data_IF_641193434078
#
_entry.id   IF_641193434078
#
_cell.length_a   1.000
_cell.length_b   1.000
_cell.length_c   1.000
_cell.angle_alpha   90.00
_cell.angle_beta   90.00
_cell.angle_gamma   90.00
#
_symmetry.space_group_name_H-M   'P 1'
#
loop_
_entity.id
_entity.type
_entity.pdbx_description
1 polymer ?
#
# COMPACT_ATOMS: atom_id res chain seq x y z
N UNK A 1 -59.94 5.58 7.42
CA UNK A 1 -59.15 4.53 6.70
C UNK A 1 -57.46 5.31 7.20
N UNK A 2 -57.07 4.12 8.60
CA UNK A 2 -55.96 4.28 8.96
C UNK A 2 -55.49 2.86 9.06
N UNK A 3 -55.55 1.97 8.04
CA UNK A 3 -54.98 0.78 8.29
C UNK A 3 -53.61 0.77 8.95
N UNK A 4 -53.39 -0.57 10.27
CA UNK A 4 -51.99 -0.94 10.86
C UNK A 4 -51.56 -0.93 9.85
N UNK A 5 -51.39 -1.55 8.14
CA UNK A 5 -50.45 -1.74 7.01
C UNK A 5 -49.97 -0.59 6.33
N UNK A 6 -50.90 0.44 6.06
CA UNK A 6 -50.66 1.68 6.14
C UNK A 6 -49.42 2.31 6.50
N UNK A 7 -49.82 2.59 8.09
CA UNK A 7 -48.14 2.81 9.31
C UNK A 7 -47.65 2.06 9.01
N UNK A 8 -47.38 0.91 8.99
CA UNK A 8 -45.84 0.07 8.74
C UNK A 8 -45.17 0.40 7.20
N UNK A 9 -46.15 0.67 6.26
CA UNK A 9 -45.54 1.20 4.84
C UNK A 9 -45.04 2.39 5.11
N UNK A 10 -45.18 3.39 5.46
CA UNK A 10 -44.42 4.71 5.59
C UNK A 10 -43.68 4.67 6.76
N UNK A 11 -43.50 3.79 7.27
CA UNK A 11 -42.32 3.94 8.45
C UNK A 11 -41.18 2.86 7.57
N UNK A 12 -41.77 1.55 6.67
CA UNK A 12 -40.62 1.12 5.85
C UNK A 12 -40.20 1.99 4.62
N UNK A 13 -41.34 3.30 4.15
CA UNK A 13 -40.85 4.15 3.33
C UNK A 13 -39.52 4.81 3.93
N UNK A 14 -39.84 5.57 5.24
CA UNK A 14 -38.91 6.33 5.79
C UNK A 14 -37.45 6.30 6.07
N UNK A 15 -37.66 4.71 6.56
CA UNK A 15 -35.60 4.13 7.39
C UNK A 15 -34.89 3.97 6.13
N UNK A 16 -35.45 3.53 5.15
CA UNK A 16 -33.97 3.94 4.05
C UNK A 16 -33.61 4.98 3.80
N UNK A 17 -34.55 6.41 3.71
CA UNK A 17 -34.23 7.86 3.34
C UNK A 17 -33.66 8.55 4.63
N UNK A 18 -33.67 7.76 6.04
CA UNK A 18 -33.16 8.49 7.27
C UNK A 18 -31.62 7.53 7.35
N UNK A 19 -31.71 6.55 7.17
CA UNK A 19 -30.51 5.54 6.64
C UNK A 19 -29.32 6.23 6.23
N UNK A 20 -29.73 6.30 4.86
CA UNK A 20 -28.65 7.19 3.96
C UNK A 20 -28.31 8.64 4.17
N UNK A 21 -29.24 9.53 5.00
CA UNK A 21 -29.57 10.76 5.48
C UNK A 21 -28.22 10.48 6.47
N UNK A 22 -27.89 9.55 7.52
CA UNK A 22 -26.80 8.65 8.55
C UNK A 22 -25.50 8.81 7.68
N UNK A 23 -25.61 7.87 6.90
CA UNK A 23 -24.29 7.47 5.49
C UNK A 23 -23.73 8.40 5.14
N UNK A 24 -24.55 9.41 4.73
CA UNK A 24 -24.31 10.67 4.22
C UNK A 24 -23.36 11.58 5.37
N UNK A 25 -23.83 11.70 6.47
CA UNK A 25 -23.48 12.39 7.63
C UNK A 25 -22.20 12.21 7.99
N UNK A 26 -22.21 10.71 8.17
CA UNK A 26 -21.04 9.57 8.43
C UNK A 26 -19.94 9.51 7.47
N UNK A 27 -20.43 9.51 5.88
CA UNK A 27 -19.26 10.08 4.89
C UNK A 27 -18.49 11.28 5.19
N UNK A 28 -19.44 12.51 5.14
CA UNK A 28 -18.71 14.02 5.36
C UNK A 28 -18.08 14.22 6.40
N UNK A 29 -18.30 13.67 7.47
CA UNK A 29 -17.66 13.45 8.82
C UNK A 29 -16.14 13.22 9.03
N UNK A 30 -15.73 12.05 7.38
CA UNK A 30 -14.75 11.96 7.07
C UNK A 30 -13.73 12.89 6.71
N UNK A 31 -14.07 14.18 6.64
CA UNK A 31 -12.94 15.39 5.95
C UNK A 31 -12.92 16.15 7.17
N UNK A 32 -13.56 15.94 8.21
CA UNK A 32 -13.19 16.68 9.36
C UNK A 32 -11.74 16.25 10.15
N UNK A 33 -11.57 14.79 9.63
CA UNK A 33 -10.24 14.00 10.55
C UNK A 33 -8.81 14.47 9.71
N UNK A 34 -8.54 15.05 10.45
CA UNK A 34 -6.71 15.02 10.02
C UNK A 34 -5.46 13.84 10.57
N UNK A 35 -5.32 12.97 9.84
CA UNK A 35 -4.00 12.08 10.28
C UNK A 35 -2.66 12.32 10.12
N UNK A 36 -1.83 12.68 11.01
CA UNK A 36 -0.75 12.49 11.00
C UNK A 36 0.07 11.44 11.69
N UNK A 37 -0.08 9.96 10.65
CA UNK A 37 0.65 9.17 10.52
C UNK A 37 2.39 9.69 10.65
N UNK A 38 3.09 8.71 11.45
CA UNK A 38 4.74 8.66 11.96
C UNK A 38 5.17 7.60 11.38
N UNK A 39 6.18 7.37 10.49
CA UNK A 39 6.68 6.70 9.68
C UNK A 39 8.39 6.46 9.74
N UNK A 40 9.19 5.83 10.13
CA UNK A 40 10.30 5.36 9.48
C UNK A 40 10.70 4.33 9.23
N UNK A 41 11.63 4.50 7.83
CA UNK A 41 11.82 3.77 7.13
C UNK A 41 13.07 3.32 6.88
N UNK A 42 14.09 2.25 7.34
CA UNK A 42 15.12 1.84 7.17
C UNK A 42 15.89 0.82 6.12
N UNK A 43 15.99 0.66 4.81
CA UNK A 43 16.37 -0.20 3.35
C UNK A 43 17.57 -0.41 3.36
N UNK A 44 17.65 -1.96 3.83
CA UNK A 44 19.22 -2.53 3.26
C UNK A 44 19.36 -2.56 1.79
N UNK A 45 20.79 -2.25 1.07
CA UNK A 45 20.87 -2.57 -0.21
C UNK A 45 20.02 -3.72 -0.53
N UNK A 46 19.63 -3.33 -2.24
CA UNK A 46 18.89 -4.58 -3.09
C UNK A 46 19.74 -5.87 -3.36
N UNK A 47 19.82 -6.81 -3.03
CA UNK A 47 20.76 -7.86 -3.61
C UNK A 47 19.93 -8.48 -4.96
N UNK A 48 20.63 -8.84 -6.27
CA UNK A 48 19.82 -8.94 -6.96
C UNK A 48 20.75 -10.21 -7.68
N UNK A 49 19.65 -11.33 -7.87
CA UNK A 49 20.22 -12.48 -8.19
C UNK A 49 19.36 -13.12 -9.55
N UNK A 50 20.35 -14.08 -10.38
CA UNK A 50 19.71 -14.47 -11.61
C UNK A 50 19.07 -15.57 -11.17
N UNK A 51 17.40 -15.21 -11.52
CA UNK A 51 17.02 -16.34 -11.53
C UNK A 51 16.00 -17.29 -12.56
N UNK A 52 15.15 -18.19 -12.91
CA UNK A 52 14.71 -19.05 -13.79
C UNK A 52 13.54 -18.86 -13.27
N UNK A 53 12.78 -18.56 -13.45
CA UNK A 53 10.83 -18.70 -13.30
C UNK A 53 10.16 -19.85 -14.14
N UNK A 54 9.48 -20.51 -13.37
CA UNK A 54 8.55 -21.79 -14.03
C UNK A 54 7.88 -21.45 -15.24
N UNK A 55 7.33 -20.06 -15.21
CA UNK A 55 6.44 -19.54 -16.40
C UNK A 55 7.40 -19.55 -17.55
N UNK A 56 8.58 -18.81 -17.59
CA UNK A 56 9.18 -18.72 -19.06
C UNK A 56 10.83 -19.62 -18.51
N UNK A 57 11.01 -20.81 -19.03
CA UNK A 57 12.34 -21.36 -18.69
C UNK A 57 13.42 -21.12 -19.25
N UNK A 58 12.98 -20.62 -20.63
CA UNK A 58 13.92 -20.17 -21.78
C UNK A 58 14.37 -18.61 -21.67
N UNK A 59 13.32 -17.81 -20.33
CA UNK A 59 14.08 -16.21 -20.99
C UNK A 59 14.91 -16.73 -18.82
N UNK A 60 16.24 -16.14 -18.99
CA UNK A 60 16.95 -15.89 -17.90
C UNK A 60 16.42 -14.89 -17.26
N UNK A 61 15.46 -14.55 -16.34
CA UNK A 61 15.56 -13.20 -15.71
C UNK A 61 16.45 -12.41 -14.05
N UNK A 62 16.98 -11.48 -13.98
CA UNK A 62 17.15 -11.09 -12.52
C UNK A 62 15.74 -11.15 -11.47
N UNK A 63 16.00 -11.19 -10.38
CA UNK A 63 15.21 -11.15 -9.01
C UNK A 63 15.95 -10.33 -7.96
N UNK A 64 15.39 -9.36 -7.95
CA UNK A 64 15.78 -8.18 -6.66
C UNK A 64 14.96 -9.05 -5.20
N UNK A 65 16.33 -9.19 -4.28
CA UNK A 65 15.43 -9.23 -3.00
C UNK A 65 15.76 -8.06 -2.25
N UNK A 66 14.85 -7.70 -1.48
CA UNK A 66 15.46 -6.00 -0.61
C UNK A 66 15.11 -7.02 0.57
N UNK A 67 16.33 -6.20 1.66
CA UNK A 67 15.45 -6.41 3.02
C UNK A 67 15.78 -5.05 3.39
N UNK A 68 14.31 -5.21 4.51
CA UNK A 68 13.95 -3.56 5.05
C UNK A 68 13.62 -3.67 6.50
N UNK A 69 13.53 -3.03 7.08
CA UNK A 69 13.06 -2.83 8.42
C UNK A 69 12.15 -1.25 8.80
N UNK A 70 10.71 -1.73 8.79
CA UNK A 70 9.59 -0.85 8.77
C UNK A 70 9.79 -0.67 10.23
N UNK A 71 9.46 0.96 10.75
CA UNK A 71 8.68 0.75 11.95
C UNK A 71 8.09 2.04 11.95
N UNK A 72 6.61 1.65 11.56
CA UNK A 72 6.04 3.07 11.78
C UNK A 72 4.68 2.55 12.88
N UNK A 73 4.24 3.85 12.88
CA UNK A 73 2.72 4.07 14.20
C UNK A 73 1.76 5.13 12.98
N UNK A 74 0.91 4.08 12.77
CA UNK A 74 -0.20 4.21 12.42
C UNK A 74 -1.31 4.16 12.91
N UNK A 75 -1.24 4.36 14.32
CA UNK A 75 -2.58 4.18 15.22
C UNK A 75 -3.64 5.63 15.05
N UNK A 76 -3.02 6.89 14.80
CA UNK A 76 -3.84 8.08 14.31
C UNK A 76 -4.70 7.78 12.88
N UNK A 77 -4.08 6.95 11.93
CA UNK A 77 -5.28 6.41 10.65
C UNK A 77 -6.35 5.87 11.38
N UNK A 78 -6.72 5.18 12.69
CA UNK A 78 -7.59 4.52 13.37
C UNK A 78 -8.57 4.49 14.18
N UNK A 79 -9.58 5.15 13.71
CA UNK A 79 -10.98 6.14 13.94
C UNK A 79 -12.53 4.74 14.04
N UNK A 80 -13.33 5.09 14.65
CA UNK A 80 -14.10 4.63 14.48
C UNK A 80 -14.69 4.12 13.49
N UNK A 81 -14.31 4.60 12.32
CA UNK A 81 -15.18 4.46 10.84
C UNK A 81 -14.09 3.64 10.30
N UNK A 82 -13.00 3.09 10.54
CA UNK A 82 -11.72 2.52 9.74
C UNK A 82 -12.44 1.25 10.29
N UNK A 83 -12.46 0.61 8.75
CA UNK A 83 -12.47 -1.35 8.87
C UNK A 83 -11.04 -1.62 8.79
N UNK A 84 -10.15 -1.44 7.75
CA UNK A 84 -8.85 -1.66 7.29
C UNK A 84 -7.71 -0.78 6.52
N UNK A 85 -6.66 -1.22 7.36
CA UNK A 85 -5.63 -0.13 6.33
C UNK A 85 -4.65 -1.24 5.53
N UNK A 86 -4.75 -0.87 4.56
CA UNK A 86 -3.80 -1.27 3.57
C UNK A 86 -2.41 -0.78 3.55
N UNK A 87 -1.77 -1.59 4.02
CA UNK A 87 -0.17 -0.83 3.83
C UNK A 87 0.99 -1.56 3.06
N UNK A 88 1.55 -0.85 2.02
CA UNK A 88 2.58 -1.44 1.20
C UNK A 88 3.99 -0.92 0.77
N UNK A 89 4.61 -1.46 0.61
CA UNK A 89 5.82 -0.65 -0.26
C UNK A 89 6.42 -0.80 -1.03
N UNK A 90 6.44 0.60 -1.76
CA UNK A 90 6.58 0.39 -3.32
C UNK A 90 8.05 1.25 -3.06
N UNK A 91 8.43 0.43 -4.29
CA UNK A 91 9.79 0.70 -5.14
C UNK A 91 9.80 1.59 -6.25
N UNK A 92 10.23 3.30 -6.27
CA UNK A 92 10.00 3.71 -7.58
C UNK A 92 11.42 4.06 -8.03
N UNK A 93 11.45 3.25 -9.22
CA UNK A 93 13.14 3.50 -9.63
C UNK A 93 12.55 3.82 -11.48
N UNK A 94 13.65 4.81 -11.85
CA UNK A 94 13.59 5.78 -13.38
C UNK A 94 14.26 4.30 -13.87
N UNK A 95 13.86 3.68 -15.44
CA UNK A 95 14.64 2.93 -16.02
C UNK A 95 14.90 4.28 -17.39
N UNK A 96 15.68 3.77 -18.01
CA UNK A 96 16.24 4.92 -19.39
C UNK A 96 16.45 3.39 -20.69
N UNK A 97 14.70 3.14 -20.38
CA UNK A 97 14.83 2.02 -21.94
C UNK A 97 15.04 2.90 -23.25
N UNK A 98 15.87 3.54 -23.79
CA UNK A 98 16.04 4.41 -24.77
C UNK A 98 15.69 5.92 -25.01
N UNK A 99 15.03 6.65 -25.10
CA UNK A 99 15.14 7.90 -25.39
C UNK A 99 14.05 8.42 -24.45
N UNK A 100 13.08 7.66 -24.00
CA UNK A 100 12.22 7.92 -22.98
C UNK A 100 12.14 7.62 -21.11
N UNK A 101 12.19 8.33 -20.58
CA UNK A 101 12.62 8.14 -19.38
C UNK A 101 11.16 7.58 -18.43
N UNK A 102 11.37 6.30 -18.66
CA UNK A 102 10.08 5.30 -17.87
C UNK A 102 10.37 5.80 -16.01
N UNK A 103 9.43 6.25 -15.18
CA UNK A 103 9.10 6.04 -14.27
C UNK A 103 8.10 4.57 -13.90
N UNK A 104 9.27 3.37 -13.26
CA UNK A 104 8.58 2.24 -13.09
C UNK A 104 8.51 2.18 -11.51
N UNK A 105 7.07 1.72 -11.03
CA UNK A 105 6.30 1.93 -9.23
C UNK A 105 6.56 0.33 -9.31
N UNK A 106 6.95 -0.54 -8.47
CA UNK A 106 6.89 -1.78 -7.85
C UNK A 106 6.82 -2.15 -6.19
N UNK A 107 5.46 -2.84 -6.02
CA UNK A 107 5.10 -3.44 -4.53
C UNK A 107 6.26 -4.31 -4.25
N UNK A 108 6.90 -4.32 -3.42
CA UNK A 108 7.35 -5.27 -2.59
C UNK A 108 6.94 -6.23 -1.56
N UNK A 109 6.46 -5.53 -1.28
CA UNK A 109 5.67 -6.04 0.52
C UNK A 109 4.39 -5.33 0.56
N UNK A 110 3.24 -5.77 1.12
CA UNK A 110 2.35 -5.47 1.57
C UNK A 110 2.05 -6.41 2.94
N UNK A 111 0.54 -5.39 3.96
CA UNK A 111 0.42 -5.81 5.23
C UNK A 111 -0.97 -5.05 5.27
N UNK A 112 -1.91 -5.92 5.53
CA UNK A 112 -3.67 -5.37 5.84
C UNK A 112 -3.34 -5.63 7.38
N UNK A 113 -4.38 -4.28 7.77
CA UNK A 113 -3.99 -4.31 9.65
C UNK A 113 -5.62 -3.95 9.52
N UNK A 114 -6.23 -4.95 10.35
CA UNK A 114 -7.41 -4.56 11.04
C UNK A 114 -7.71 -4.19 11.97
N UNK A 115 -6.92 -3.95 13.02
CA UNK A 115 -7.77 -3.62 14.26
C UNK A 115 -6.04 -2.49 14.84
N UNK A 116 -6.49 -2.02 15.81
CA UNK A 116 -5.72 -0.23 16.35
C UNK A 116 -4.02 -0.96 16.57
N UNK A 117 -4.77 -1.95 17.69
CA UNK A 117 -3.51 -2.56 18.25
C UNK A 117 -2.21 -3.13 17.40
N UNK A 118 -2.67 -3.35 16.16
CA UNK A 118 -1.93 -3.96 14.91
C UNK A 118 -1.11 -2.87 14.34
N UNK A 119 -1.45 -1.51 14.88
CA UNK A 119 -1.33 -0.69 14.30
C UNK A 119 0.45 -0.13 14.47
N UNK A 120 0.53 -0.57 15.38
CA UNK A 120 2.26 0.01 15.63
C UNK A 120 2.71 -1.23 14.49
N UNK A 121 3.77 -0.79 13.68
CA UNK A 121 4.32 -1.92 13.03
C UNK A 121 5.75 -1.37 13.06
N UNK A 122 6.12 -2.86 13.58
CA UNK A 122 7.56 -3.20 13.39
C UNK A 122 7.61 -4.52 12.90
N UNK A 123 8.91 -4.09 11.64
CA UNK A 123 8.93 -5.38 10.73
C UNK A 123 9.92 -5.15 9.80
N UNK A 124 10.74 -6.37 10.32
CA UNK A 124 12.03 -6.63 10.00
C UNK A 124 12.25 -7.49 8.94
N UNK A 125 12.01 -7.90 7.58
CA UNK A 125 13.02 -8.81 6.77
C UNK A 125 12.59 -8.62 5.28
N UNK A 126 12.43 -9.94 4.69
CA UNK A 126 12.80 -9.73 3.09
C UNK A 126 11.40 -9.25 2.38
N UNK A 127 11.34 -9.07 1.24
CA UNK A 127 10.54 -8.50 0.27
C UNK A 127 9.76 -9.86 -0.29
N UNK A 128 7.90 -9.83 0.06
CA UNK A 128 7.05 -11.14 -0.07
C UNK A 128 7.05 -11.27 -1.83
N UNK A 129 7.04 -9.35 -2.48
CA UNK A 129 7.18 -10.12 -4.13
C UNK A 129 8.22 -10.21 -4.25
N UNK A 130 8.94 -10.75 -5.29
CA UNK A 130 10.08 -11.01 -5.68
C UNK A 130 10.09 -9.32 -6.92
N UNK A 131 10.93 -8.87 -6.79
CA UNK A 131 11.44 -7.55 -7.69
C UNK A 131 11.70 -7.98 -8.88
N UNK A 132 10.86 -7.64 -9.86
CA UNK A 132 11.38 -7.88 -11.45
C UNK A 132 11.27 -7.01 -12.61
N UNK A 133 12.17 -6.95 -13.11
CA UNK A 133 12.45 -5.76 -14.23
C UNK A 133 12.00 -6.14 -15.95
N UNK A 134 11.42 -5.13 -16.03
CA UNK A 134 10.84 -5.72 -17.57
C UNK A 134 12.04 -6.04 -18.57
N UNK A 135 13.03 -5.32 -18.89
CA UNK A 135 14.29 -5.86 -19.56
C UNK A 135 15.07 -7.20 -19.41
N UNK A 136 14.15 -8.01 -17.84
CA UNK A 136 15.58 -8.97 -17.57
C UNK A 136 16.92 -8.88 -16.90
N UNK A 137 17.32 -7.55 -16.58
CA UNK A 137 18.30 -7.53 -16.04
C UNK A 137 18.40 -5.80 -14.94
N UNK A 138 18.70 -5.93 -14.19
CA UNK A 138 18.98 -4.30 -13.56
C UNK A 138 20.19 -3.64 -13.21
N UNK A 139 21.02 -4.18 -14.22
CA UNK A 139 22.47 -3.96 -14.16
C UNK A 139 22.90 -2.06 -14.93
N UNK A 140 21.58 -1.81 -15.81
CA UNK A 140 21.41 -0.46 -16.46
C UNK A 140 20.44 0.63 -15.73
N UNK A 141 19.74 -0.05 -14.13
CA UNK A 141 18.77 0.48 -13.27
C UNK A 141 19.34 1.26 -11.96
N UNK A 142 19.17 2.38 -12.54
CA UNK A 142 19.52 3.45 -11.28
C UNK A 142 19.21 2.71 -9.90
N UNK A 143 19.94 3.64 -8.90
CA UNK A 143 18.96 3.55 -7.47
C UNK A 143 17.39 4.04 -7.31
N UNK A 144 17.29 2.83 -6.41
CA UNK A 144 15.84 3.22 -6.38
C UNK A 144 15.16 3.73 -4.88
N UNK A 145 14.33 4.94 -5.09
CA UNK A 145 13.46 5.44 -4.20
C UNK A 145 12.28 4.32 -3.20
N UNK A 146 12.55 4.28 -2.32
CA UNK A 146 11.24 3.71 -1.19
C UNK A 146 10.67 4.47 -0.42
N UNK A 147 9.11 4.04 -0.51
CA UNK A 147 7.68 4.55 -0.39
C UNK A 147 7.03 3.76 0.52
N UNK A 148 6.66 3.90 1.57
CA UNK A 148 5.48 3.76 2.47
C UNK A 148 4.64 3.98 2.60
N UNK A 149 3.33 3.67 1.61
CA UNK A 149 2.60 4.24 1.26
C UNK A 149 1.00 3.49 1.85
N UNK A 150 0.19 4.15 1.94
CA UNK A 150 -1.29 3.27 2.57
C UNK A 150 -2.43 3.45 2.27
N UNK A 151 -3.40 2.85 2.58
CA UNK A 151 -4.97 2.99 1.74
C UNK A 151 -5.70 2.31 3.22
N UNK A 152 -6.55 3.85 3.29
CA UNK A 152 -7.09 3.78 4.82
C UNK A 152 -9.12 3.04 3.97
N UNK A 153 -9.73 2.49 4.46
CA UNK A 153 -10.84 1.86 3.97
C UNK A 153 -11.95 2.25 4.99
N UNK A 154 -12.71 2.59 5.02
CA UNK A 154 -13.64 3.04 5.66
C UNK A 154 -14.69 1.94 5.40
N UNK A 155 -15.79 1.65 6.47
CA UNK A 155 -17.02 1.22 6.42
C UNK A 155 -17.64 2.21 5.58
N UNK A 156 -17.97 2.98 5.56
CA UNK A 156 -18.83 3.86 4.50
C UNK A 156 -17.96 5.24 4.41
N UNK A 157 -17.52 5.58 2.69
CA UNK A 157 -17.48 6.74 2.41
C UNK A 157 -16.18 6.38 1.24
N UNK A 158 -15.20 7.34 0.78
CA UNK A 158 -14.56 7.69 0.39
C UNK A 158 -12.68 7.00 0.94
N UNK A 159 -12.04 6.25 -0.10
CA UNK A 159 -10.68 5.54 -0.04
C UNK A 159 -9.76 7.03 0.20
N UNK A 160 -9.09 6.97 1.14
CA UNK A 160 -7.98 8.01 1.40
C UNK A 160 -6.33 7.11 1.24
N UNK A 161 -5.60 7.62 0.58
CA UNK A 161 -4.40 7.73 0.36
C UNK A 161 -3.51 8.62 0.65
N UNK A 162 -2.43 7.85 1.21
CA UNK A 162 -1.08 8.45 1.74
C UNK A 162 0.02 7.98 1.91
N UNK A 163 1.25 9.18 2.14
CA UNK A 163 2.44 8.51 2.81
C UNK A 163 3.14 8.88 3.72
N UNK A 164 3.51 7.27 4.61
CA UNK A 164 3.49 7.13 5.75
C UNK A 164 5.38 7.39 5.97
N UNK A 165 6.29 7.01 5.42
CA UNK A 165 7.56 7.24 4.88
C UNK A 165 8.09 7.41 3.77
N UNK A 166 9.44 7.55 3.64
CA UNK A 166 9.85 8.25 2.12
C UNK A 166 11.31 7.73 2.69
N UNK A 167 11.83 7.28 2.17
CA UNK A 167 14.18 7.04 2.44
C UNK A 167 14.64 8.46 1.46
N UNK A 168 15.07 8.77 2.28
CA UNK A 168 16.09 10.28 2.09
C UNK A 168 16.64 9.66 0.75
N UNK A 169 17.21 8.94 0.46
CA UNK A 169 18.30 8.69 0.05
C UNK A 169 18.07 7.74 -1.08
N UNK A 170 18.59 7.60 -2.13
CA UNK A 170 18.40 6.44 -3.31
C UNK A 170 19.11 5.57 -2.69
N UNK A 171 18.40 3.77 -3.05
CA UNK A 171 18.95 2.81 -2.33
C UNK A 171 19.84 2.06 -4.30
N UNK A 172 21.00 1.62 -4.16
CA UNK A 172 21.37 1.31 -4.76
C UNK A 172 20.96 -0.18 -4.79
N UNK A 173 21.49 -0.71 -6.36
CA UNK A 173 21.43 -2.47 -6.70
C UNK A 173 22.95 -3.11 -6.39
N UNK A 174 22.72 -3.81 -5.56
CA UNK A 174 23.96 -4.38 -5.62
C UNK A 174 24.27 -5.86 -6.23
N UNK A 175 25.30 -6.07 -6.95
CA UNK A 175 25.15 -6.93 -8.21
C UNK A 175 26.31 -8.16 -7.21
N UNK A 176 25.05 -10.07 -7.23
CA UNK A 176 26.24 -10.30 -6.57
C UNK A 176 26.27 -11.69 -7.73
N UNK A 177 27.77 -11.42 -8.62
CA UNK A 177 28.01 -12.61 -9.51
C UNK A 177 28.45 -14.01 -8.88
N UNK A 178 27.45 -15.16 -8.43
CA UNK A 178 27.77 -16.49 -8.02
C UNK A 178 29.22 -16.62 -9.13
N UNK A 179 30.19 -16.38 -9.19
CA UNK A 179 31.05 -17.51 -9.90
C UNK A 179 30.89 -19.36 -9.61
#
# INVERSE_FOLDING_TARGET
MHSIFTRVNNISAFLPSCTMALLACIALSSFLFTADPKGNLSISPVRAFPSKTNRYPRRKQEMGFVNFNISADLTSLFHWKTKQLFLYLEAEYQNTQGILCVNNTVVVWDRIVRRKEDAVINFAGKNKYAFREISSSFKKVPSSHYSLKYNVMPYVGVLTYGEAARTAEAVDFVWEEHV
#
